data_IF_650022751480
#
_entry.id   IF_650022751480
#
_cell.length_a   1.000
_cell.length_b   1.000
_cell.length_c   1.000
_cell.angle_alpha   90.00
_cell.angle_beta   90.00
_cell.angle_gamma   90.00
#
_symmetry.space_group_name_H-M   'P 1'
#
loop_
_entity.id
_entity.type
_entity.pdbx_description
1 polymer ?
#
# COMPACT_ATOMS: atom_id res chain seq x y z
N UNK A 1 59.01 8.06 28.21
CA UNK A 1 58.89 8.86 26.67
C UNK A 1 57.25 8.90 26.36
N UNK A 2 56.31 8.93 27.28
CA UNK A 2 54.65 8.69 26.41
C UNK A 2 54.17 10.96 26.52
N UNK A 3 55.29 11.34 26.78
CA UNK A 3 55.26 12.63 26.95
C UNK A 3 54.56 13.49 25.72
N UNK A 4 55.22 13.31 24.07
CA UNK A 4 55.13 13.70 22.86
C UNK A 4 54.35 13.41 22.13
N UNK A 5 53.12 12.90 22.81
CA UNK A 5 52.36 11.89 21.88
C UNK A 5 50.85 12.90 22.83
N UNK A 6 50.81 13.49 23.92
CA UNK A 6 49.76 14.13 24.35
C UNK A 6 49.28 15.48 23.78
N UNK A 7 50.37 16.34 23.16
CA UNK A 7 49.72 17.37 22.44
C UNK A 7 49.32 16.99 21.00
N UNK A 8 49.34 15.75 20.17
CA UNK A 8 48.64 15.35 18.98
C UNK A 8 47.20 14.58 20.05
N UNK A 9 46.84 14.11 20.82
CA UNK A 9 45.89 13.30 21.42
C UNK A 9 44.98 14.34 21.60
N UNK A 10 45.52 15.25 22.11
CA UNK A 10 44.56 17.06 22.29
C UNK A 10 44.54 17.50 21.31
N UNK A 11 45.12 17.92 20.50
CA UNK A 11 45.03 18.43 19.23
C UNK A 11 43.55 17.61 18.60
N UNK A 12 43.99 16.47 18.48
CA UNK A 12 42.62 15.13 17.92
C UNK A 12 41.49 15.09 18.43
N UNK A 13 41.85 15.01 19.75
CA UNK A 13 40.51 15.15 20.38
C UNK A 13 39.62 16.52 20.53
N UNK A 14 40.52 18.28 20.48
CA UNK A 14 40.13 19.01 19.78
C UNK A 14 39.12 19.77 18.87
N UNK A 15 40.05 18.68 17.43
CA UNK A 15 39.29 18.79 16.57
C UNK A 15 37.88 17.93 16.07
N UNK A 16 38.06 16.58 17.01
CA UNK A 16 37.07 15.69 17.08
C UNK A 16 35.67 16.23 17.87
N UNK A 17 35.79 17.13 18.27
CA UNK A 17 34.71 17.97 19.35
C UNK A 17 33.55 18.43 18.29
N UNK A 18 34.11 19.57 17.26
CA UNK A 18 33.20 19.99 16.16
C UNK A 18 32.37 18.61 15.26
N UNK A 19 32.94 18.10 15.04
CA UNK A 19 32.18 16.88 14.16
C UNK A 19 31.63 16.26 15.28
N UNK A 20 31.49 16.21 16.42
CA UNK A 20 31.16 15.05 17.17
C UNK A 20 29.43 15.69 17.39
N UNK A 21 29.91 17.03 17.84
CA UNK A 21 28.69 17.60 18.21
C UNK A 21 27.66 18.02 17.16
N UNK A 22 28.37 18.29 15.56
CA UNK A 22 27.73 17.99 14.76
C UNK A 22 26.48 17.16 14.20
N UNK A 23 27.49 15.97 14.59
CA UNK A 23 27.30 14.18 13.84
C UNK A 23 25.79 13.88 15.39
N UNK A 24 25.69 14.45 16.22
CA UNK A 24 24.83 14.34 17.54
C UNK A 24 23.78 15.13 17.51
N UNK A 25 23.89 16.52 16.73
CA UNK A 25 22.50 17.07 16.67
C UNK A 25 22.04 16.74 15.05
N UNK A 26 22.85 16.10 14.30
CA UNK A 26 22.59 15.68 12.97
C UNK A 26 21.73 14.30 13.47
N UNK A 27 22.30 14.13 14.27
CA UNK A 27 21.37 12.62 14.83
C UNK A 27 20.18 12.98 15.36
N UNK A 28 19.52 13.86 15.80
CA UNK A 28 18.53 14.22 16.62
C UNK A 28 17.76 14.88 15.83
N UNK A 29 18.15 15.82 14.97
CA UNK A 29 17.25 16.38 13.89
C UNK A 29 16.69 14.97 13.16
N UNK A 30 17.51 13.95 12.82
CA UNK A 30 17.25 12.55 11.59
C UNK A 30 16.39 12.00 12.11
N UNK A 31 16.11 11.92 13.72
CA UNK A 31 16.06 10.98 14.41
C UNK A 31 14.20 11.28 14.49
N UNK A 32 14.11 12.83 14.64
CA UNK A 32 13.00 13.67 14.81
C UNK A 32 12.10 13.67 13.38
N UNK A 33 13.56 13.67 12.02
CA UNK A 33 12.43 13.94 10.75
C UNK A 33 11.70 12.67 10.36
N UNK A 34 12.55 11.38 10.81
CA UNK A 34 12.49 10.16 11.09
C UNK A 34 11.08 9.71 11.40
N UNK A 35 10.71 10.28 12.37
CA UNK A 35 9.90 10.29 13.25
C UNK A 35 8.32 10.48 12.76
N UNK A 36 8.05 11.75 12.40
CA UNK A 36 7.37 12.96 11.59
C UNK A 36 7.18 12.09 10.03
N UNK A 37 7.85 11.58 8.95
CA UNK A 37 8.12 10.66 8.17
C UNK A 37 7.37 9.30 8.23
N UNK A 38 7.77 8.58 9.52
CA UNK A 38 7.46 6.98 9.69
C UNK A 38 5.89 7.34 9.83
N UNK A 39 5.64 8.54 10.84
CA UNK A 39 4.33 8.78 11.20
C UNK A 39 3.31 9.48 9.64
N UNK A 40 3.93 10.26 9.07
CA UNK A 40 2.85 10.53 7.37
C UNK A 40 3.12 9.45 6.72
N UNK A 41 4.51 8.51 6.75
CA UNK A 41 4.15 7.19 5.65
C UNK A 41 2.96 6.09 6.33
N UNK A 42 2.88 6.08 7.72
CA UNK A 42 2.09 5.25 8.46
C UNK A 42 0.51 5.60 7.60
N UNK A 43 0.40 7.27 7.56
CA UNK A 43 -1.59 7.38 6.76
C UNK A 43 -1.03 7.07 5.44
N UNK A 44 -0.39 7.34 4.71
CA UNK A 44 -0.33 7.40 3.14
C UNK A 44 0.03 5.77 2.82
N UNK A 45 0.50 5.01 3.62
CA UNK A 45 0.65 3.43 3.32
C UNK A 45 -0.50 2.87 3.52
N UNK A 46 -1.38 3.27 4.86
CA UNK A 46 -2.70 2.99 4.89
C UNK A 46 -3.86 3.32 3.91
N UNK A 47 -3.62 3.98 3.13
CA UNK A 47 -4.09 4.47 1.80
C UNK A 47 -4.03 4.15 1.00
N UNK A 48 -2.97 3.81 0.43
CA UNK A 48 -2.58 3.15 -0.67
C UNK A 48 -2.84 1.59 -0.25
N UNK A 49 -2.77 1.35 0.75
CA UNK A 49 -3.30 -0.25 0.93
C UNK A 49 -4.69 -0.80 0.29
N UNK A 50 -5.48 0.11 1.41
CA UNK A 50 -7.10 0.53 0.63
C UNK A 50 -7.06 0.37 -0.82
N UNK A 51 -6.21 1.41 -1.79
CA UNK A 51 -6.50 1.38 -3.12
C UNK A 51 -6.00 0.26 -3.86
N UNK A 52 -4.84 -0.43 -3.25
CA UNK A 52 -4.39 -1.52 -4.00
C UNK A 52 -4.99 -3.04 -3.74
N UNK A 53 -5.66 -2.92 -2.53
CA UNK A 53 -6.46 -4.52 -2.24
C UNK A 53 -7.84 -4.35 -3.00
N UNK A 54 -8.44 -2.92 -3.16
CA UNK A 54 -9.88 -2.96 -4.21
C UNK A 54 -9.38 -3.17 -5.74
N UNK A 55 -8.28 -2.80 -5.77
CA UNK A 55 -7.89 -3.01 -7.45
C UNK A 55 -7.47 -4.28 -7.77
N UNK A 56 -6.68 -5.16 -6.43
CA UNK A 56 -6.41 -6.26 -6.74
C UNK A 56 -7.77 -7.00 -6.52
N UNK A 57 -8.72 -6.54 -5.74
CA UNK A 57 -9.95 -7.58 -5.96
C UNK A 57 -10.53 -7.54 -7.04
N UNK A 58 -10.78 -6.14 -7.47
CA UNK A 58 -11.50 -5.94 -8.90
C UNK A 58 -10.64 -7.15 -10.32
N UNK A 59 -9.60 -6.93 -10.45
CA UNK A 59 -8.75 -7.76 -11.49
C UNK A 59 -8.42 -8.97 -10.96
N UNK A 60 -8.93 -9.68 -9.79
CA UNK A 60 -9.29 -10.91 -9.77
C UNK A 60 -10.38 -11.52 -9.72
N UNK A 61 -11.52 -10.45 -9.71
CA UNK A 61 -12.87 -11.06 -10.14
C UNK A 61 -12.96 -10.77 -11.40
N UNK A 62 -12.61 -10.08 -12.67
CA UNK A 62 -12.01 -10.20 -13.97
C UNK A 62 -11.65 -11.06 -14.28
N UNK A 63 -10.34 -12.00 -13.76
CA UNK A 63 -9.70 -12.96 -14.04
C UNK A 63 -10.57 -14.16 -13.95
N UNK A 64 -11.03 -14.43 -12.45
CA UNK A 64 -12.29 -15.72 -12.45
C UNK A 64 -13.36 -15.96 -13.35
N UNK A 65 -13.94 -14.34 -13.96
CA UNK A 65 -14.93 -14.47 -15.03
C UNK A 65 -14.09 -14.96 -16.07
N UNK A 66 -13.43 -14.18 -16.48
CA UNK A 66 -12.23 -14.91 -17.96
C UNK A 66 -11.98 -16.22 -17.62
N UNK A 67 -11.64 -16.94 -16.34
CA UNK A 67 -11.25 -18.23 -16.39
C UNK A 67 -12.77 -18.97 -16.49
N UNK A 68 -13.49 -18.72 -16.00
CA UNK A 68 -14.54 -19.56 -16.13
C UNK A 68 -15.52 -19.60 -17.40
N UNK A 69 -15.32 -18.50 -17.61
CA UNK A 69 -15.84 -18.82 -19.60
C UNK A 69 -15.19 -19.50 -20.48
N UNK A 70 -13.51 -19.43 -20.04
CA UNK A 70 -12.41 -19.90 -21.31
C UNK A 70 -12.78 -21.53 -20.57
N UNK A 71 -12.89 -22.30 -19.37
CA UNK A 71 -13.06 -23.39 -19.13
C UNK A 71 -14.47 -23.88 -19.75
N UNK A 72 -15.46 -23.37 -19.50
CA UNK A 72 -17.01 -23.85 -20.39
C UNK A 72 -17.00 -23.50 -21.83
N UNK A 73 -15.85 -22.50 -22.44
CA UNK A 73 -15.76 -22.46 -24.09
C UNK A 73 -14.84 -24.07 -24.73
N UNK A 74 -14.23 -24.29 -23.67
CA UNK A 74 -13.57 -25.91 -24.32
C UNK A 74 -14.42 -27.17 -24.05
N UNK A 75 -15.51 -27.30 -22.98
CA UNK A 75 -16.48 -27.96 -23.05
C UNK A 75 -17.69 -27.77 -24.00
N UNK A 76 -18.26 -26.94 -24.24
CA UNK A 76 -19.08 -26.35 -24.78
C UNK A 76 -19.29 -27.19 -26.61
N UNK A 77 -19.97 -27.71 -27.28
CA UNK A 77 -20.45 -27.44 -28.76
C UNK A 77 -20.04 -25.85 -29.17
N UNK A 78 -19.61 -26.06 -30.18
CA UNK A 78 -18.97 -24.74 -31.38
C UNK A 78 -20.25 -23.95 -31.46
N UNK A 79 -21.98 -24.42 -31.73
CA UNK A 79 -22.86 -23.27 -31.77
C UNK A 79 -23.52 -22.78 -30.58
N UNK A 80 -22.72 -23.32 -29.27
CA UNK A 80 -23.44 -22.78 -28.40
C UNK A 80 -22.66 -21.04 -27.98
N UNK A 81 -21.27 -21.99 -27.88
CA UNK A 81 -20.12 -20.44 -28.08
C UNK A 81 -20.62 -19.63 -29.08
N UNK A 82 -20.87 -20.07 -30.84
CA UNK A 82 -21.21 -18.80 -31.93
C UNK A 82 -22.83 -18.36 -30.88
N UNK A 83 -23.45 -18.77 -30.56
CA UNK A 83 -24.91 -18.43 -29.82
C UNK A 83 -24.61 -17.63 -28.49
N UNK A 84 -23.30 -17.69 -28.02
CA UNK A 84 -23.31 -16.98 -26.67
C UNK A 84 -22.86 -15.56 -26.99
N UNK A 85 -21.90 -15.68 -28.19
CA UNK A 85 -21.14 -14.04 -28.64
C UNK A 85 -22.41 -13.27 -29.35
N UNK A 86 -23.37 -13.40 -29.56
CA UNK A 86 -24.54 -12.93 -30.45
C UNK A 86 -25.31 -12.06 -28.79
N UNK A 87 -25.07 -12.54 -27.63
CA UNK A 87 -26.02 -12.19 -26.18
C UNK A 87 -25.03 -11.77 -25.47
N UNK A 88 -24.01 -12.13 -25.69
CA UNK A 88 -23.12 -11.82 -24.43
C UNK A 88 -21.91 -10.60 -25.09
N UNK A 89 -21.87 -9.74 -24.84
CA UNK A 89 -21.04 -8.17 -25.44
C UNK A 89 -19.73 -8.71 -24.41
N UNK A 90 -18.49 -8.64 -25.53
CA UNK A 90 -17.01 -8.71 -25.04
C UNK A 90 -16.35 -8.36 -23.54
N UNK A 91 -17.25 -7.51 -23.43
CA UNK A 91 -16.89 -6.04 -22.36
C UNK A 91 -17.91 -6.83 -21.21
N UNK A 92 -18.71 -7.79 -21.17
CA UNK A 92 -19.61 -7.70 -19.87
C UNK A 92 -18.50 -8.04 -18.91
N UNK A 93 -17.54 -9.19 -19.01
CA UNK A 93 -17.03 -9.55 -18.09
C UNK A 93 -16.17 -8.02 -16.92
N UNK A 94 -16.00 -6.94 -17.87
CA UNK A 94 -15.29 -6.05 -17.03
C UNK A 94 -16.94 -5.10 -16.75
N UNK A 95 -18.05 -5.35 -17.53
CA UNK A 95 -19.04 -4.63 -16.60
C UNK A 95 -19.40 -5.15 -15.09
N UNK A 96 -19.70 -6.35 -15.03
CA UNK A 96 -19.38 -7.42 -13.98
C UNK A 96 -18.74 -7.25 -12.86
N UNK A 97 -17.43 -7.03 -13.21
CA UNK A 97 -16.15 -6.71 -12.24
C UNK A 97 -16.23 -5.17 -11.57
N UNK A 98 -16.60 -4.26 -12.33
CA UNK A 98 -17.09 -2.70 -12.19
C UNK A 98 -17.87 -2.66 -10.98
N UNK A 99 -19.03 -3.53 -11.37
CA UNK A 99 -20.20 -3.37 -10.67
C UNK A 99 -20.19 -3.96 -9.36
N UNK A 100 -19.44 -5.20 -9.09
CA UNK A 100 -18.66 -5.49 -7.52
C UNK A 100 -17.63 -4.89 -7.53
N UNK A 101 -16.89 -4.04 -8.03
CA UNK A 101 -16.10 -3.63 -7.13
C UNK A 101 -16.52 -2.13 -6.59
N UNK A 102 -17.61 -1.33 -6.75
CA UNK A 102 -18.55 -0.46 -6.47
C UNK A 102 -18.99 -0.88 -5.61
N UNK A 103 -19.96 -2.40 -5.48
CA UNK A 103 -20.45 -2.97 -3.99
C UNK A 103 -19.34 -2.97 -2.73
N UNK A 104 -18.33 -3.63 -3.64
CA UNK A 104 -16.76 -3.51 -2.39
C UNK A 104 -16.74 -2.53 -1.61
N UNK A 105 -16.98 -1.21 -2.45
CA UNK A 105 -16.18 -0.02 -2.19
C UNK A 105 -17.54 0.34 -1.57
N UNK A 106 -18.73 0.33 -1.39
CA UNK A 106 -19.54 0.78 -0.70
C UNK A 106 -19.91 0.38 0.86
N UNK A 107 -19.12 -1.08 0.80
CA UNK A 107 -19.22 -1.70 1.88
C UNK A 107 -17.75 -1.54 2.51
N UNK A 108 -16.95 -1.41 2.28
CA UNK A 108 -15.76 -0.90 2.82
C UNK A 108 -15.75 0.56 3.22
N UNK A 109 -16.44 1.62 2.78
CA UNK A 109 -16.65 2.84 3.01
C UNK A 109 -18.15 2.84 4.72
N UNK A 110 -19.64 2.02 4.39
CA UNK A 110 -19.95 1.64 5.33
C UNK A 110 -19.21 0.85 7.06
N UNK A 111 -17.83 0.30 6.63
CA UNK A 111 -17.51 -0.15 7.54
C UNK A 111 -16.12 0.71 8.18
N UNK A 112 -16.29 1.81 7.50
CA UNK A 112 -15.34 2.88 7.63
C UNK A 112 -16.43 3.85 8.80
N UNK A 113 -17.15 3.87 8.28
CA UNK A 113 -17.98 4.97 9.13
C UNK A 113 -18.53 4.66 10.64
N UNK A 114 -18.80 3.09 10.53
CA UNK A 114 -19.35 2.02 11.60
C UNK A 114 -18.03 2.14 12.82
N UNK A 115 -16.61 1.87 12.49
CA UNK A 115 -15.75 2.32 13.32
C UNK A 115 -15.98 3.60 13.80
N UNK A 116 -16.14 5.06 13.13
CA UNK A 116 -15.57 6.23 13.56
C UNK A 116 -16.88 6.07 14.17
N UNK A 117 -18.16 5.96 13.83
CA UNK A 117 -19.11 6.13 15.18
C UNK A 117 -18.60 5.41 16.06
N UNK A 118 -18.40 4.11 16.04
CA UNK A 118 -18.23 3.09 17.33
C UNK A 118 -17.23 3.59 18.35
N UNK A 119 -16.12 4.31 18.12
CA UNK A 119 -15.06 5.11 18.73
C UNK A 119 -15.95 6.20 19.13
N UNK A 120 -16.21 7.05 18.36
CA UNK A 120 -17.21 8.78 18.92
C UNK A 120 -17.62 8.06 20.63
N UNK A 121 -18.50 6.88 20.22
CA UNK A 121 -19.54 6.55 21.04
C UNK A 121 -18.70 5.72 22.65
N UNK A 122 -17.59 5.89 22.56
CA UNK A 122 -16.41 5.31 23.37
C UNK A 122 -16.86 3.41 24.19
N UNK A 123 -17.77 2.98 22.97
CA UNK A 123 -17.44 1.58 22.88
C UNK A 123 -16.48 0.50 22.27
#
# INVERSE_FOLDING_TARGET
>A
MPVFLLPIITGAANMMRLPALIAFLAGIFGQVIAFFAKYMTTKVAMQLTIITTISALTLAVFAAIKALVTAVSVVAPEGLVQGASLVIPDNAAICVSSIISAHAIRYVWSWKVYFIESFAQGR
#
